data_IF_289967425406
#
_entry.id   IF_289967425406
#
_cell.length_a   1.000
_cell.length_b   1.000
_cell.length_c   1.000
_cell.angle_alpha   90.00
_cell.angle_beta   90.00
_cell.angle_gamma   90.00
#
_symmetry.space_group_name_H-M   'P 1'
#
loop_
_entity.id
_entity.type
_entity.pdbx_description
1 polymer ?
#
# COMPACT_ATOMS: atom_id res chain seq x y z
N UNK A 1 29.61 5.56 9.95
CA UNK A 1 28.67 5.72 9.60
C UNK A 1 27.68 7.18 9.94
N UNK A 2 26.95 8.09 9.26
CA UNK A 2 26.76 9.33 9.87
C UNK A 2 25.21 8.62 10.77
N UNK A 3 24.84 9.18 11.66
CA UNK A 3 23.19 8.20 12.58
C UNK A 3 22.50 8.51 11.29
N UNK A 4 21.27 7.35 11.65
CA UNK A 4 20.31 7.57 10.57
C UNK A 4 18.87 7.76 11.86
N UNK A 5 18.17 8.61 11.54
CA UNK A 5 16.41 8.32 12.45
C UNK A 5 15.62 8.09 11.18
N UNK A 6 15.16 7.20 11.78
CA UNK A 6 13.84 6.11 11.41
C UNK A 6 12.73 6.43 11.87
N UNK A 7 11.83 7.20 11.17
CA UNK A 7 10.35 7.81 11.48
C UNK A 7 9.12 6.95 10.82
N UNK A 8 8.03 5.81 11.44
CA UNK A 8 7.40 5.49 11.35
C UNK A 8 6.21 5.72 12.13
N UNK A 9 5.17 6.66 11.17
CA UNK A 9 3.87 7.41 11.60
C UNK A 9 2.90 6.52 10.42
N UNK A 10 2.98 5.88 9.66
CA UNK A 10 1.88 4.76 9.04
C UNK A 10 1.88 3.54 10.19
N UNK A 11 1.04 3.82 11.12
CA UNK A 11 0.71 2.45 12.32
C UNK A 11 0.93 3.40 13.79
N UNK A 12 1.16 2.66 14.54
CA UNK A 12 1.56 3.00 15.67
C UNK A 12 2.76 4.00 15.68
N UNK A 13 3.31 4.82 15.93
CA UNK A 13 4.16 5.51 16.05
C UNK A 13 5.56 4.82 16.41
N UNK A 14 6.51 5.06 15.96
CA UNK A 14 8.07 4.46 16.41
C UNK A 14 9.06 5.36 16.00
N UNK A 15 9.74 5.13 16.59
CA UNK A 15 11.06 6.21 16.15
C UNK A 15 12.19 5.02 16.46
N UNK A 16 13.51 5.04 15.63
CA UNK A 16 14.68 4.44 15.71
C UNK A 16 16.07 5.49 15.04
N UNK A 17 17.28 4.94 16.08
CA UNK A 17 18.25 5.88 15.75
C UNK A 17 19.13 4.33 15.33
N UNK A 18 19.84 4.18 14.56
CA UNK A 18 20.86 3.74 14.04
C UNK A 18 20.29 2.00 14.44
N UNK A 19 18.94 1.99 14.00
CA UNK A 19 18.16 0.52 13.95
C UNK A 19 17.25 0.68 15.39
N UNK A 20 18.05 1.05 16.61
CA UNK A 20 17.73 0.85 17.68
C UNK A 20 16.25 1.63 18.13
N UNK A 21 15.36 1.29 18.78
CA UNK A 21 14.07 1.36 19.06
C UNK A 21 14.16 2.59 19.98
N UNK A 22 13.74 3.88 19.99
CA UNK A 22 13.79 4.95 21.23
C UNK A 22 12.47 5.05 21.47
N UNK A 23 11.72 5.39 23.06
CA UNK A 23 11.29 5.81 23.67
C UNK A 23 11.16 7.39 23.65
N UNK A 24 9.67 8.26 23.29
CA UNK A 24 9.95 9.68 23.44
C UNK A 24 8.66 9.56 24.98
N UNK A 25 9.68 9.80 25.96
CA UNK A 25 8.11 9.66 27.34
C UNK A 25 7.35 10.31 27.20
N UNK A 26 7.43 11.77 26.57
CA UNK A 26 6.09 12.46 26.42
C UNK A 26 5.76 12.59 25.06
N UNK A 27 4.21 12.27 25.26
CA UNK A 27 3.36 12.33 24.56
C UNK A 27 3.66 13.28 23.67
N UNK A 28 3.80 14.98 23.70
CA UNK A 28 3.94 15.96 23.03
C UNK A 28 4.94 16.13 22.59
N UNK A 29 6.53 15.51 22.89
CA UNK A 29 7.44 15.31 22.01
C UNK A 29 7.32 14.51 20.56
N UNK A 30 6.45 13.12 21.25
CA UNK A 30 6.65 12.73 20.06
C UNK A 30 5.61 13.72 19.06
N UNK A 31 4.44 14.17 19.73
CA UNK A 31 4.02 15.04 18.29
C UNK A 31 4.46 16.07 17.81
N UNK A 32 5.11 16.73 18.34
CA UNK A 32 6.13 17.95 17.77
C UNK A 32 6.54 17.12 16.51
N UNK A 33 7.58 15.91 17.21
CA UNK A 33 8.12 15.31 16.26
C UNK A 33 8.30 14.75 14.96
N UNK A 34 6.37 14.25 15.08
CA UNK A 34 5.83 13.48 14.04
C UNK A 34 5.39 15.06 12.92
N UNK A 35 4.50 15.65 13.85
CA UNK A 35 4.56 17.68 12.55
C UNK A 35 5.42 17.53 12.07
N UNK A 36 6.62 18.02 12.97
CA UNK A 36 7.73 18.43 12.24
C UNK A 36 8.31 17.68 10.86
N UNK A 37 8.32 16.46 11.24
CA UNK A 37 8.98 15.66 9.85
C UNK A 37 7.48 15.50 9.28
N UNK A 38 6.43 15.26 9.16
CA UNK A 38 5.62 15.24 8.06
C UNK A 38 5.71 16.27 7.78
N UNK A 39 5.23 17.61 7.68
CA UNK A 39 5.38 19.01 7.33
C UNK A 39 6.55 19.14 6.50
N UNK A 40 7.56 18.98 7.21
CA UNK A 40 8.77 19.80 6.69
C UNK A 40 8.92 20.94 7.10
N UNK A 41 10.10 21.61 6.57
CA UNK A 41 10.37 22.98 6.30
C UNK A 41 10.51 23.76 8.03
N UNK A 42 10.42 24.74 8.11
CA UNK A 42 10.55 25.21 9.01
C UNK A 42 9.51 26.23 9.74
N UNK A 43 8.87 25.61 10.89
CA UNK A 43 7.46 26.30 11.44
C UNK A 43 8.22 27.54 12.39
N UNK A 44 7.11 28.54 12.53
CA UNK A 44 7.26 29.15 13.69
C UNK A 44 6.50 28.54 14.98
N UNK A 45 7.63 29.53 16.52
CA UNK A 45 6.89 29.09 17.87
C UNK A 45 5.77 29.32 17.96
N UNK A 46 5.42 30.40 17.12
CA UNK A 46 3.80 30.87 17.44
C UNK A 46 2.41 30.06 17.11
N UNK A 47 2.97 29.04 15.86
CA UNK A 47 2.20 28.31 15.03
C UNK A 47 2.33 26.84 15.94
N UNK A 48 3.51 26.54 16.61
CA UNK A 48 3.35 24.86 16.56
C UNK A 48 3.47 25.26 18.67
N UNK A 49 3.20 26.38 19.31
CA UNK A 49 2.72 27.04 19.91
C UNK A 49 1.32 26.65 20.75
N UNK A 50 0.13 27.26 19.30
CA UNK A 50 -0.96 27.25 19.23
C UNK A 50 -1.51 25.69 18.60
N UNK A 51 -0.54 25.12 18.25
CA UNK A 51 -0.85 23.51 18.09
C UNK A 51 -0.80 22.65 19.05
N UNK A 52 -0.09 22.77 19.62
CA UNK A 52 0.40 22.03 21.20
C UNK A 52 -0.37 22.21 22.38
N UNK A 53 -0.08 23.37 22.37
CA UNK A 53 -0.87 24.46 23.64
C UNK A 53 -2.15 25.63 23.45
N UNK A 54 -3.28 24.87 22.64
CA UNK A 54 -3.77 25.78 22.26
C UNK A 54 -4.78 26.94 22.94
N UNK A 55 -5.00 26.37 24.51
CA UNK A 55 -5.72 26.68 26.08
C UNK A 55 -4.38 27.61 26.92
N UNK A 56 -2.80 27.71 26.42
CA UNK A 56 -2.24 28.59 27.23
C UNK A 56 -1.53 29.99 26.94
N UNK A 57 -1.68 30.62 27.73
CA UNK A 57 -0.83 32.45 27.35
C UNK A 57 0.60 31.88 26.37
N UNK A 58 0.88 32.97 25.65
CA UNK A 58 2.02 32.90 24.61
C UNK A 58 3.33 32.22 25.47
N UNK A 59 3.17 33.14 26.81
CA UNK A 59 4.62 32.75 27.66
C UNK A 59 4.84 31.40 28.37
N UNK A 60 3.73 30.71 28.46
CA UNK A 60 3.61 29.26 29.17
C UNK A 60 3.57 28.74 27.84
N UNK A 61 3.21 28.55 26.88
CA UNK A 61 2.78 28.01 25.80
C UNK A 61 4.56 27.92 24.88
N UNK A 62 5.40 29.00 24.84
CA UNK A 62 6.28 29.11 25.08
C UNK A 62 7.68 28.51 25.41
N UNK A 63 7.46 28.49 27.09
CA UNK A 63 8.23 27.59 27.77
C UNK A 63 7.69 26.00 27.99
N UNK A 64 6.68 25.82 27.51
CA UNK A 64 6.30 23.91 27.24
C UNK A 64 6.82 23.53 26.21
N UNK A 65 7.30 24.19 24.69
CA UNK A 65 7.58 24.52 23.76
C UNK A 65 9.19 23.80 23.71
N UNK A 66 9.62 24.76 24.75
CA UNK A 66 11.52 24.77 24.90
C UNK A 66 11.58 23.49 25.89
N UNK A 67 11.21 23.49 26.24
CA UNK A 67 10.83 22.14 27.07
C UNK A 67 10.93 20.30 26.17
N UNK A 68 9.43 20.58 25.18
CA UNK A 68 9.41 19.79 24.85
C UNK A 68 10.60 19.82 23.90
N UNK A 69 10.83 20.64 23.05
CA UNK A 69 11.92 20.79 21.94
C UNK A 69 13.44 19.98 22.35
N UNK A 70 13.78 20.39 24.19
CA UNK A 70 14.97 19.74 24.63
C UNK A 70 14.23 18.47 25.12
N UNK A 71 13.36 17.83 25.25
CA UNK A 71 12.58 16.17 25.76
C UNK A 71 13.00 15.54 24.07
N UNK A 72 12.81 16.23 23.02
CA UNK A 72 12.81 15.43 21.59
C UNK A 72 14.72 15.55 21.65
N UNK A 73 15.51 16.41 21.96
CA UNK A 73 17.05 16.12 21.94
C UNK A 73 17.10 15.27 22.64
N UNK A 74 16.74 15.07 23.94
CA UNK A 74 16.96 13.97 25.17
C UNK A 74 17.30 12.79 24.39
N UNK A 75 15.73 12.17 23.57
CA UNK A 75 15.19 11.31 23.11
C UNK A 75 16.06 10.74 21.58
N UNK A 76 15.90 11.71 20.66
CA UNK A 76 16.71 11.51 19.60
C UNK A 76 18.13 11.42 19.27
N UNK A 77 19.07 12.52 20.23
CA UNK A 77 19.98 13.20 19.78
C UNK A 77 20.13 14.71 19.47
N UNK A 78 21.25 15.39 19.60
CA UNK A 78 21.56 16.66 18.77
C UNK A 78 21.24 16.67 17.60
N UNK A 79 21.47 17.68 16.74
CA UNK A 79 21.84 17.70 14.99
C UNK A 79 20.01 17.43 14.38
N UNK A 80 19.28 16.82 14.70
CA UNK A 80 17.96 16.68 14.06
C UNK A 80 16.74 17.67 13.98
N UNK A 81 17.17 18.17 14.97
CA UNK A 81 15.94 19.76 15.29
C UNK A 81 16.55 20.65 15.25
N UNK A 82 16.61 21.60 14.52
CA UNK A 82 17.30 22.87 14.29
C UNK A 82 16.21 23.75 14.85
N UNK A 83 16.42 24.04 16.41
CA UNK A 83 15.42 25.18 17.26
C UNK A 83 16.61 26.82 17.15
N UNK A 84 16.03 27.88 16.23
CA UNK A 84 16.42 29.20 16.09
C UNK A 84 15.88 29.83 16.71
N UNK A 85 15.40 31.18 16.94
CA UNK A 85 14.81 32.24 17.42
C UNK A 85 13.84 32.24 17.65
N UNK A 86 13.31 31.86 16.10
CA UNK A 86 11.64 32.21 15.91
C UNK A 86 11.35 31.31 15.20
N UNK A 87 11.99 30.46 14.79
CA UNK A 87 11.51 28.98 13.93
C UNK A 87 12.33 27.42 14.61
N UNK A 88 11.40 26.52 14.05
CA UNK A 88 12.05 25.00 14.12
C UNK A 88 11.86 24.94 13.04
N UNK A 89 12.48 23.42 12.94
CA UNK A 89 12.29 22.30 11.91
C UNK A 89 13.24 21.52 12.00
N UNK A 90 12.97 20.38 11.44
CA UNK A 90 13.54 19.14 11.30
C UNK A 90 15.40 19.71 10.53
N UNK A 91 16.60 19.27 10.37
CA UNK A 91 17.35 19.40 9.94
C UNK A 91 17.49 18.58 8.22
N UNK A 92 17.36 19.49 7.62
CA UNK A 92 17.55 19.12 5.96
C UNK A 92 18.38 18.36 5.51
N UNK A 93 19.65 18.39 6.28
CA UNK A 93 20.89 17.59 6.04
C UNK A 93 21.45 16.40 6.44
N UNK A 94 20.21 16.69 7.75
CA UNK A 94 20.42 14.92 8.09
C UNK A 94 19.76 13.37 7.50
N UNK A 95 20.42 12.35 7.99
CA UNK A 95 19.68 11.44 7.09
C UNK A 95 18.40 11.00 8.09
N UNK A 96 17.43 11.38 7.40
CA UNK A 96 16.08 11.27 8.00
C UNK A 96 15.41 10.02 7.30
N UNK A 97 14.79 9.43 7.49
CA UNK A 97 13.84 8.02 7.18
C UNK A 97 12.60 7.89 7.77
N UNK A 98 11.45 8.52 6.80
CA UNK A 98 10.02 8.87 6.54
C UNK A 98 8.86 8.07 5.92
N UNK A 99 8.78 6.83 6.82
CA UNK A 99 7.51 6.14 5.76
C UNK A 99 6.28 6.78 5.09
N UNK A 100 6.18 8.01 5.74
CA UNK A 100 4.63 8.64 4.94
C UNK A 100 5.48 9.01 4.04
N UNK A 101 6.97 9.92 4.19
CA UNK A 101 7.33 10.63 2.67
C UNK A 101 7.94 9.40 2.04
N UNK A 102 8.63 8.26 1.84
CA UNK A 102 8.72 7.07 0.96
C UNK A 102 7.38 6.45 0.22
N UNK A 103 6.37 6.75 1.02
CA UNK A 103 4.88 6.13 0.24
C UNK A 103 4.34 7.36 -0.44
N UNK A 104 4.47 8.13 -0.31
CA UNK A 104 4.48 9.58 -1.28
C UNK A 104 5.38 9.37 -2.12
N UNK A 105 6.45 9.06 -2.15
CA UNK A 105 7.62 9.25 -2.63
C UNK A 105 7.12 8.59 -4.31
N UNK A 106 6.73 7.08 -3.57
CA UNK A 106 6.81 6.01 -4.61
C UNK A 106 5.44 6.55 -5.30
N UNK A 107 4.54 6.72 -4.75
CA UNK A 107 3.61 7.08 -5.47
C UNK A 107 3.57 8.02 -6.77
N UNK A 108 4.40 9.22 -6.40
CA UNK A 108 4.66 10.32 -6.93
C UNK A 108 5.32 9.62 -8.52
N UNK A 109 6.51 8.25 -7.96
CA UNK A 109 7.29 8.07 -9.22
C UNK A 109 6.29 6.79 -10.05
N UNK A 110 5.80 6.19 -9.71
CA UNK A 110 4.36 4.97 -9.87
C UNK A 110 3.84 6.12 -11.23
N UNK A 111 3.40 7.14 -10.99
CA UNK A 111 2.29 8.44 -11.64
C UNK A 111 3.30 8.58 -13.01
N UNK A 112 4.56 8.86 -13.20
CA UNK A 112 5.70 9.10 -14.42
C UNK A 112 5.95 7.39 -15.26
N UNK A 113 5.50 6.46 -14.50
CA UNK A 113 5.96 5.12 -15.32
C UNK A 113 4.98 4.23 -15.99
N UNK A 114 5.75 4.54 -17.07
CA UNK A 114 4.76 3.80 -18.71
C UNK A 114 4.54 2.65 -18.20
N UNK A 115 5.84 1.60 -18.27
CA UNK A 115 5.50 0.31 -18.25
C UNK A 115 5.11 -0.35 -17.03
N UNK A 116 3.94 -0.79 -16.94
CA UNK A 116 2.99 -1.73 -15.99
C UNK A 116 3.82 -2.41 -15.04
N UNK A 117 4.86 -3.43 -15.10
CA UNK A 117 5.46 -4.26 -14.33
C UNK A 117 6.11 -3.33 -13.20
N UNK A 118 7.01 -2.40 -13.68
CA UNK A 118 7.38 -1.49 -13.27
C UNK A 118 6.68 -0.62 -12.17
N UNK A 119 5.83 -0.14 -12.66
CA UNK A 119 4.50 1.06 -12.16
C UNK A 119 3.93 -0.28 -11.11
N UNK A 120 4.05 -1.92 -10.96
CA UNK A 120 3.08 -2.26 -9.93
C UNK A 120 4.28 -2.29 -9.32
N UNK A 121 5.44 -3.16 -9.05
CA UNK A 121 6.55 -2.53 -8.37
C UNK A 121 6.88 -1.88 -6.95
N UNK A 122 6.74 -0.49 -7.92
CA UNK A 122 6.62 0.92 -7.13
C UNK A 122 5.13 0.84 -6.35
N UNK A 123 4.25 0.46 -6.54
CA UNK A 123 2.66 0.33 -5.62
C UNK A 123 2.61 -0.65 -4.65
N UNK A 124 3.40 -1.53 -5.28
CA UNK A 124 3.18 -3.11 -4.22
C UNK A 124 4.79 -2.47 -3.07
N UNK A 125 5.06 -1.84 -3.44
CA UNK A 125 6.86 -1.25 -2.39
C UNK A 125 5.65 -0.09 -1.73
N UNK A 126 4.88 0.89 -2.31
CA UNK A 126 4.34 1.75 -1.54
C UNK A 126 2.79 1.09 -0.59
N UNK A 127 2.48 0.26 -1.17
CA UNK A 127 1.21 0.02 -0.30
C UNK A 127 1.98 -1.20 1.03
N UNK A 128 3.55 -2.07 1.11
CA UNK A 128 3.64 -2.22 1.95
C UNK A 128 4.24 -1.65 3.09
N UNK A 129 4.72 -0.19 3.04
CA UNK A 129 4.79 0.92 3.88
C UNK A 129 4.03 0.93 4.54
N UNK A 130 2.96 1.27 3.84
CA UNK A 130 1.64 1.57 4.67
C UNK A 130 0.93 0.45 5.92
N UNK A 131 1.37 0.27 7.20
CA UNK A 131 1.30 -0.87 7.70
C UNK A 131 -0.37 -0.86 8.33
N UNK A 132 -0.54 0.89 8.46
CA UNK A 132 -1.79 0.91 9.31
C UNK A 132 -1.99 2.69 9.32
N UNK A 133 -3.54 3.12 9.71
CA UNK A 133 -3.75 4.39 9.46
C UNK A 133 -2.25 5.02 10.48
N UNK A 134 -2.32 6.56 10.02
CA UNK A 134 -1.79 7.68 10.37
C UNK A 134 -1.80 7.40 11.99
N UNK A 135 -0.41 7.76 12.60
CA UNK A 135 -0.35 7.73 13.72
C UNK A 135 -0.98 7.13 14.42
N UNK A 136 -1.52 5.67 14.52
CA UNK A 136 -2.72 4.62 14.89
C UNK A 136 -2.75 4.54 16.56
N UNK A 137 -3.72 4.90 17.25
CA UNK A 137 -3.69 5.15 18.66
C UNK A 137 -3.02 5.93 19.30
N UNK A 138 -2.86 6.80 18.58
CA UNK A 138 -2.20 8.35 19.10
C UNK A 138 -2.84 9.73 19.28
N UNK A 139 -3.29 10.18 20.20
CA UNK A 139 -4.11 11.47 20.32
C UNK A 139 -2.97 12.09 21.49
N UNK A 140 -3.95 13.46 21.31
CA UNK A 140 -3.73 14.65 22.79
C UNK A 140 -4.44 14.82 23.33
N UNK A 141 -4.86 14.75 24.41
CA UNK A 141 -5.98 15.06 25.02
C UNK A 141 -6.27 16.98 25.28
N UNK A 142 -5.21 17.27 25.34
CA UNK A 142 -5.26 18.77 25.44
C UNK A 142 -4.40 19.69 24.78
N UNK A 143 -4.54 19.14 23.07
CA UNK A 143 -4.33 19.73 22.18
C UNK A 143 -4.87 19.13 20.90
N UNK A 144 -6.58 20.33 20.51
CA UNK A 144 -7.49 19.28 19.54
C UNK A 144 -7.10 19.96 18.30
N UNK A 145 -5.98 20.78 17.96
CA UNK A 145 -5.34 21.46 17.07
C UNK A 145 -4.27 20.48 16.07
N UNK A 146 -3.85 19.77 17.39
CA UNK A 146 -2.84 18.58 16.44
C UNK A 146 -3.94 17.41 16.34
N UNK A 147 -4.92 17.11 16.83
CA UNK A 147 -5.69 16.13 16.53
C UNK A 147 -6.54 16.30 15.49
N UNK A 148 -6.93 17.39 15.20
CA UNK A 148 -7.60 17.65 13.65
C UNK A 148 -6.39 17.92 12.35
N UNK A 149 -5.25 18.42 12.81
CA UNK A 149 -4.55 18.11 12.08
C UNK A 149 -4.08 16.68 11.29
N UNK A 150 -3.90 15.71 12.83
CA UNK A 150 -3.15 14.14 12.37
C UNK A 150 -4.72 13.45 11.94
N UNK A 151 -5.69 13.87 11.97
CA UNK A 151 -6.75 13.56 11.69
C UNK A 151 -7.59 13.44 9.58
N UNK A 152 -6.95 15.01 9.44
CA UNK A 152 -6.99 15.36 8.15
C UNK A 152 -5.85 14.45 7.41
N UNK A 153 -4.73 14.49 7.84
CA UNK A 153 -3.19 14.27 7.25
C UNK A 153 -3.50 12.49 7.13
N UNK A 154 -4.51 11.83 8.08
CA UNK A 154 -5.06 10.40 8.24
C UNK A 154 -5.53 10.05 7.18
N UNK A 155 -6.83 10.99 6.86
CA UNK A 155 -7.54 11.05 5.77
C UNK A 155 -7.27 10.89 4.71
N UNK A 156 -5.75 11.83 4.10
CA UNK A 156 -5.14 11.81 2.89
C UNK A 156 -4.68 10.88 2.67
N UNK A 157 -3.89 10.51 3.41
CA UNK A 157 -3.17 9.06 3.02
C UNK A 157 -3.83 8.14 2.96
N UNK A 158 -4.94 8.15 3.51
CA UNK A 158 -5.95 6.86 3.26
C UNK A 158 -6.45 6.73 2.13
N UNK A 159 -7.01 8.20 1.37
CA UNK A 159 -7.68 8.30 -0.40
C UNK A 159 -6.45 8.11 -0.90
N UNK A 160 -4.80 8.49 -1.05
CA UNK A 160 -3.99 8.22 -1.82
C UNK A 160 -3.75 6.34 -1.15
N UNK A 161 -3.64 6.00 -0.42
CA UNK A 161 -3.77 3.92 -0.79
C UNK A 161 -5.09 3.76 -1.30
N UNK A 162 -6.24 4.54 -1.02
CA UNK A 162 -7.47 3.98 -1.64
C UNK A 162 -7.28 3.76 -3.30
N UNK A 163 -6.71 5.08 -3.61
CA UNK A 163 -6.43 4.84 -5.09
C UNK A 163 -5.05 3.96 -5.51
N UNK A 164 -4.01 3.76 -4.92
CA UNK A 164 -3.19 3.12 -4.94
C UNK A 164 -3.36 2.12 -5.21
N UNK A 165 -4.71 0.94 -4.10
CA UNK A 165 -5.43 -0.20 -4.40
C UNK A 165 -5.71 -0.56 -5.65
N UNK A 166 -6.39 0.08 -5.90
CA UNK A 166 -7.28 0.67 -7.54
C UNK A 166 -6.46 0.54 -8.43
N UNK A 167 -5.43 1.26 -8.58
CA UNK A 167 -4.75 1.28 -9.81
C UNK A 167 -3.76 -0.29 -9.65
N UNK A 168 -3.21 -0.29 -8.71
CA UNK A 168 -2.38 -1.77 -8.37
C UNK A 168 -3.18 -2.85 -8.73
N UNK A 169 -4.23 -3.25 -8.50
CA UNK A 169 -5.40 -4.35 -9.08
C UNK A 169 -5.98 -4.09 -10.51
N UNK A 170 -6.08 -2.95 -10.99
CA UNK A 170 -6.25 -2.59 -12.35
C UNK A 170 -5.02 -3.27 -13.02
N UNK A 171 -3.45 -2.57 -13.18
CA UNK A 171 -2.26 -2.93 -13.93
C UNK A 171 -2.08 -4.72 -13.52
N UNK A 172 -2.34 -5.12 -12.30
CA UNK A 172 -1.89 -6.98 -11.82
C UNK A 172 -3.16 -7.83 -12.72
N UNK A 173 -4.49 -7.22 -13.51
CA UNK A 173 -5.38 -7.57 -14.05
C UNK A 173 -5.31 -7.30 -15.64
N UNK A 174 -4.61 -6.26 -15.86
CA UNK A 174 -4.08 -6.02 -17.38
C UNK A 174 -3.14 -7.27 -17.52
N UNK A 175 -2.19 -7.55 -17.02
CA UNK A 175 -1.50 -8.51 -17.44
C UNK A 175 -1.65 -9.81 -16.61
N UNK A 176 -2.94 -9.83 -16.64
CA UNK A 176 -3.40 -11.40 -16.38
C UNK A 176 -3.12 -12.05 -15.26
N UNK A 177 -2.88 -11.03 -14.23
CA UNK A 177 -2.21 -11.84 -12.81
C UNK A 177 -3.49 -10.61 -11.75
N UNK A 178 -4.97 -11.74 -12.35
CA UNK A 178 -6.09 -11.01 -11.20
C UNK A 178 -6.16 -11.66 -9.78
N UNK A 179 -5.18 -13.04 -10.28
CA UNK A 179 -5.45 -13.35 -8.21
C UNK A 179 -4.85 -12.88 -8.05
N UNK A 180 -2.89 -12.25 -7.82
CA UNK A 180 -2.70 -11.29 -7.31
C UNK A 180 -3.32 -10.16 -6.64
N UNK A 181 -4.53 -9.37 -7.55
CA UNK A 181 -4.42 -8.47 -7.52
C UNK A 181 -5.81 -8.88 -6.11
N UNK A 182 -6.53 -9.63 -6.06
CA UNK A 182 -7.23 -9.80 -5.08
C UNK A 182 -7.43 -9.86 -3.54
N UNK A 183 -5.59 -9.58 -2.73
CA UNK A 183 -5.79 -9.23 -1.60
C UNK A 183 -5.92 -7.57 -1.98
N UNK A 184 -5.37 -6.96 -2.47
CA UNK A 184 -5.68 -5.51 -2.84
C UNK A 184 -7.02 -5.06 -2.84
N UNK A 185 -7.43 -5.82 -3.98
CA UNK A 185 -8.66 -5.56 -3.90
C UNK A 185 -10.01 -5.65 -2.23
N UNK A 186 -9.53 -6.76 -1.97
CA UNK A 186 -10.09 -6.64 -0.48
C UNK A 186 -9.41 -5.80 0.56
N UNK A 187 -8.63 -4.97 0.25
CA UNK A 187 -8.20 -4.27 1.40
C UNK A 187 -8.92 -2.76 0.67
N UNK A 188 -9.24 -2.81 0.02
CA UNK A 188 -10.30 -1.61 -0.19
C UNK A 188 -11.31 -1.25 0.42
N UNK A 189 -11.75 -2.95 0.59
CA UNK A 189 -13.16 -3.07 1.58
C UNK A 189 -12.67 -2.93 2.87
N UNK A 190 -11.89 -3.22 2.95
CA UNK A 190 -11.50 -3.32 4.63
C UNK A 190 -11.75 -2.05 5.14
N UNK A 191 -10.25 -1.28 4.05
CA UNK A 191 -10.34 0.63 4.40
C UNK A 191 -11.93 1.39 4.33
N UNK A 192 -13.08 0.68 3.83
CA UNK A 192 -14.39 1.54 4.00
C UNK A 192 -15.28 0.22 3.06
N UNK A 193 -15.81 -0.37 4.18
CA UNK A 193 -16.87 -1.32 3.74
C UNK A 193 -18.01 -0.98 3.38
N UNK A 194 -18.48 0.37 3.34
CA UNK A 194 -19.48 1.53 2.67
C UNK A 194 -19.42 1.40 1.27
N UNK A 195 -18.19 1.26 0.45
CA UNK A 195 -17.61 2.05 -0.56
C UNK A 195 -18.11 0.92 -1.80
N UNK A 196 -19.55 0.74 -1.98
CA UNK A 196 -20.11 0.31 -3.33
C UNK A 196 -19.15 -0.05 -4.10
N UNK A 197 -17.89 1.34 -4.80
CA UNK A 197 -17.07 1.01 -6.01
C UNK A 197 -16.08 -0.01 -5.80
N UNK A 198 -15.72 -0.24 -4.15
CA UNK A 198 -14.51 -1.06 -3.89
C UNK A 198 -15.01 -2.09 -4.37
N UNK A 199 -16.49 -2.76 -3.39
CA UNK A 199 -17.24 -4.11 -3.79
C UNK A 199 -17.09 -4.46 -5.36
N UNK A 200 -18.07 -3.22 -6.23
CA UNK A 200 -17.51 -3.43 -7.53
C UNK A 200 -15.95 -3.88 -7.71
N UNK A 201 -15.21 -3.42 -7.57
CA UNK A 201 -13.98 -3.82 -7.83
C UNK A 201 -13.59 -5.28 -7.97
N UNK A 202 -13.43 -5.20 -6.33
CA UNK A 202 -13.29 -6.68 -6.12
C UNK A 202 -14.22 -8.14 -6.92
N UNK A 203 -15.35 -7.56 -7.40
CA UNK A 203 -16.23 -8.77 -8.25
C UNK A 203 -15.72 -8.57 -9.16
N UNK A 204 -15.08 -7.46 -9.99
CA UNK A 204 -14.54 -7.35 -11.36
C UNK A 204 -13.05 -8.53 -11.37
N UNK A 205 -12.26 -8.37 -9.98
CA UNK A 205 -11.06 -9.36 -10.42
C UNK A 205 -11.21 -10.46 -9.73
N UNK A 206 -12.60 -10.58 -9.35
CA UNK A 206 -13.16 -12.36 -8.95
C UNK A 206 -13.40 -12.66 -10.49
N UNK A 207 -14.55 -11.93 -11.40
CA UNK A 207 -14.37 -12.35 -12.64
C UNK A 207 -13.58 -12.49 -13.22
N UNK A 208 -12.50 -12.05 -13.85
CA UNK A 208 -11.44 -11.79 -14.08
C UNK A 208 -10.31 -13.17 -13.94
N UNK A 209 -9.87 -13.26 -12.02
CA UNK A 209 -9.27 -14.44 -12.11
C UNK A 209 -10.25 -15.95 -12.52
N UNK A 210 -11.27 -15.94 -12.83
CA UNK A 210 -12.00 -17.24 -13.22
C UNK A 210 -13.18 -17.12 -11.59
N UNK A 211 -13.11 -16.74 -10.83
CA UNK A 211 -13.32 -17.33 -9.25
C UNK A 211 -15.74 -16.62 -9.47
N UNK A 212 -15.87 -16.43 -10.59
CA UNK A 212 -17.50 -16.45 -10.55
C UNK A 212 -18.48 -16.05 -8.98
N UNK A 213 -18.07 -17.33 -8.17
CA UNK A 213 -18.78 -17.54 -7.62
C UNK A 213 -18.05 -16.56 -6.18
N UNK A 214 -17.07 -16.07 -6.27
CA UNK A 214 -16.56 -15.56 -5.20
C UNK A 214 -17.06 -13.68 -5.25
N UNK A 215 -17.43 -13.72 -6.81
CA UNK A 215 -17.85 -12.25 -6.98
C UNK A 215 -19.06 -12.32 -6.72
N UNK A 216 -20.40 -13.97 -7.08
CA UNK A 216 -21.44 -13.73 -6.94
C UNK A 216 -21.65 -13.25 -5.41
N UNK A 217 -20.83 -14.28 -4.36
CA UNK A 217 -20.87 -13.87 -3.11
C UNK A 217 -20.12 -12.43 -2.11
N UNK A 218 -19.99 -11.68 -2.89
CA UNK A 218 -19.29 -10.58 -3.12
C UNK A 218 -20.51 -9.21 -3.30
N UNK A 219 -21.35 -9.42 -4.05
CA UNK A 219 -22.69 -8.46 -3.88
C UNK A 219 -23.32 -8.67 -2.82
N UNK A 220 -23.16 -9.70 -2.37
CA UNK A 220 -24.35 -10.13 -1.48
C UNK A 220 -23.94 -10.03 -0.22
N UNK A 221 -22.67 -9.69 0.12
CA UNK A 221 -21.62 -9.05 0.98
C UNK A 221 -21.90 -7.38 0.90
N UNK A 222 -21.76 -6.64 -0.01
CA UNK A 222 -22.04 -5.34 -0.13
C UNK A 222 -23.54 -5.42 0.21
N UNK A 223 -24.91 -6.25 -0.50
CA UNK A 223 -26.13 -6.07 -0.21
C UNK A 223 -26.17 -6.31 1.42
N UNK A 224 -25.83 -7.04 1.97
CA UNK A 224 -26.31 -7.31 3.30
C UNK A 224 -25.41 -5.89 4.25
N UNK A 225 -24.41 -5.51 3.64
CA UNK A 225 -23.81 -4.48 4.95
C UNK A 225 -24.00 -2.99 4.58
N UNK A 226 -24.79 -2.31 3.52
CA UNK A 226 -25.76 -1.39 2.95
C UNK A 226 -27.34 -1.49 3.65
N UNK A 227 -27.50 -2.22 3.57
CA UNK A 227 -29.15 -2.42 4.38
C UNK A 227 -28.53 -2.10 5.68
N UNK A 228 -27.74 -3.19 6.25
CA UNK A 228 -27.92 -3.36 7.74
C UNK A 228 -27.52 -1.73 8.71
N UNK A 229 -26.12 -0.98 7.72
CA UNK A 229 -25.49 -0.15 8.08
C UNK A 229 -26.49 1.27 7.88
N UNK A 230 -27.05 1.33 6.48
CA UNK A 230 -27.45 2.60 5.91
C UNK A 230 -29.09 2.05 5.66
N UNK A 231 -29.74 0.95 5.69
CA UNK A 231 -31.29 0.59 5.46
C UNK A 231 -31.48 1.25 4.04
N UNK A 232 -30.20 0.87 3.20
CA UNK A 232 -30.13 1.17 1.40
C UNK A 232 -30.22 0.15 0.45
N UNK A 233 -30.58 -0.23 -0.62
CA UNK A 233 -30.22 -1.18 -1.57
C UNK A 233 -29.35 -0.50 -2.42
N UNK A 234 -28.48 -1.53 -3.05
CA UNK A 234 -26.78 -1.81 -4.06
C UNK A 234 -27.36 -0.48 -4.73
N UNK A 235 -26.57 0.38 -5.81
CA UNK A 235 -26.92 1.36 -6.59
C UNK A 235 -27.09 0.97 -7.73
N UNK A 236 -28.03 1.28 -8.94
CA UNK A 236 -27.89 0.46 -10.63
C UNK A 236 -26.60 -0.26 -10.69
N UNK A 237 -25.92 0.37 -11.15
CA UNK A 237 -24.24 0.27 -11.26
C UNK A 237 -23.86 -0.95 -10.54
N UNK A 238 -23.80 -1.06 -9.63
CA UNK A 238 -23.75 -2.70 -9.13
C UNK A 238 -24.26 -3.63 -9.02
N UNK A 239 -25.72 -3.38 -9.19
CA UNK A 239 -26.73 -4.63 -9.48
C UNK A 239 -26.89 -5.02 -10.90
N UNK A 240 -26.24 -3.87 -11.54
CA UNK A 240 -26.31 -4.28 -13.22
C UNK A 240 -24.76 -5.09 -13.33
N UNK A 241 -23.92 -5.29 -12.60
CA UNK A 241 -22.60 -5.46 -12.52
C UNK A 241 -23.05 -7.29 -11.81
N UNK A 242 -23.70 -7.18 -11.14
CA UNK A 242 -24.09 -8.60 -10.35
C UNK A 242 -25.02 -9.52 -11.26
N UNK A 243 -25.93 -8.58 -12.29
CA UNK A 243 -26.43 -9.06 -13.13
C UNK A 243 -25.97 -10.19 -14.60
N UNK A 244 -25.25 -8.83 -15.01
CA UNK A 244 -23.68 -9.89 -16.14
C UNK A 244 -23.12 -10.78 -15.44
N UNK A 245 -23.21 -10.73 -14.22
CA UNK A 245 -22.22 -11.88 -13.50
C UNK A 245 -22.87 -13.33 -13.43
N UNK A 246 -24.20 -13.01 -13.15
CA UNK A 246 -25.13 -14.66 -12.66
C UNK A 246 -25.09 -14.71 -14.38
N UNK A 247 -25.52 -13.82 -15.92
CA UNK A 247 -26.04 -14.46 -16.98
C UNK A 247 -24.45 -14.87 -17.66
N UNK A 248 -23.16 -14.53 -16.69
CA UNK A 248 -21.67 -14.98 -17.24
C UNK A 248 -21.22 -14.25 -18.57
N UNK A 249 -22.36 -13.14 -18.88
CA UNK A 249 -21.80 -12.15 -20.17
C UNK A 249 -20.62 -11.58 -20.03
N UNK A 250 -19.76 -11.82 -18.83
CA UNK A 250 -17.96 -10.85 -18.77
C UNK A 250 -17.19 -11.90 -19.03
N UNK A 251 -17.04 -11.70 -20.26
CA UNK A 251 -15.90 -13.38 -20.39
C UNK A 251 -14.61 -12.61 -19.59
N UNK A 252 -13.51 -13.52 -19.24
CA UNK A 252 -12.77 -12.97 -18.30
C UNK A 252 -11.56 -12.39 -19.39
N UNK A 253 -10.68 -11.31 -19.57
CA UNK A 253 -10.00 -10.99 -19.86
C UNK A 253 -8.58 -11.71 -20.73
N UNK A 254 -8.93 -12.35 -22.29
CA UNK A 254 -7.85 -13.31 -22.16
C UNK A 254 -6.80 -12.33 -22.77
N UNK A 255 -5.77 -11.82 -21.85
CA UNK A 255 -4.97 -11.21 -22.24
C UNK A 255 -4.18 -12.08 -23.79
N UNK A 256 -4.78 -11.69 -24.89
CA UNK A 256 -3.87 -12.25 -25.96
C UNK A 256 -2.58 -12.26 -25.60
N UNK A 257 -1.46 -13.37 -25.28
CA UNK A 257 -0.38 -13.31 -24.86
C UNK A 257 0.54 -13.14 -26.45
N UNK A 258 0.92 -12.34 -26.61
CA UNK A 258 1.77 -11.74 -27.12
C UNK A 258 2.93 -12.76 -27.32
N UNK A 259 2.67 -13.73 -28.27
CA UNK A 259 3.61 -14.82 -28.43
C UNK A 259 5.11 -14.12 -28.60
N UNK A 260 6.07 -14.00 -27.51
CA UNK A 260 7.10 -13.40 -28.09
C UNK A 260 7.55 -15.13 -28.34
N UNK A 261 8.29 -14.60 -29.74
CA UNK A 261 8.69 -16.33 -30.42
C UNK A 261 9.54 -16.72 -28.92
N UNK A 262 9.88 -17.00 -27.97
CA UNK A 262 11.17 -17.14 -26.79
C UNK A 262 10.50 -18.82 -26.82
N UNK A 263 11.57 -19.03 -27.27
CA UNK A 263 12.03 -20.58 -26.91
C UNK A 263 11.22 -20.96 -25.66
N UNK A 264 10.74 -22.36 -25.33
CA UNK A 264 10.08 -22.62 -23.96
C UNK A 264 11.30 -22.91 -22.69
N UNK A 265 11.03 -22.33 -21.55
CA UNK A 265 12.25 -22.08 -20.37
C UNK A 265 12.02 -23.68 -20.25
N UNK A 266 12.32 -24.58 -20.37
CA UNK A 266 12.10 -25.97 -20.04
C UNK A 266 13.85 -26.29 -19.25
N UNK A 267 14.23 -27.17 -18.29
CA UNK A 267 15.28 -27.82 -17.52
C UNK A 267 15.83 -28.54 -18.22
N UNK A 268 15.68 -28.76 -19.54
CA UNK A 268 16.41 -29.44 -20.63
C UNK A 268 17.48 -29.13 -21.10
N UNK A 269 19.11 -29.70 -20.86
CA UNK A 269 20.26 -29.33 -21.15
C UNK A 269 19.97 -29.28 -22.89
N UNK A 270 20.50 -28.16 -23.53
CA UNK A 270 20.41 -28.09 -25.12
C UNK A 270 21.57 -29.36 -25.24
N UNK A 271 20.79 -30.30 -26.05
CA UNK A 271 21.54 -31.43 -26.99
C UNK A 271 22.26 -30.87 -28.08
N UNK A 272 23.67 -31.10 -27.90
CA UNK A 272 24.35 -30.17 -28.84
C UNK A 272 24.85 -31.48 -30.34
N UNK A 273 24.30 -32.17 -29.96
CA UNK A 273 23.85 -33.33 -31.07
C UNK A 273 22.33 -33.41 -31.69
N UNK A 274 22.88 -33.92 -33.35
CA UNK A 274 21.70 -34.04 -33.81
C UNK A 274 21.17 -35.71 -33.28
N UNK A 275 20.02 -35.69 -33.32
CA UNK A 275 19.07 -36.86 -32.74
C UNK A 275 18.50 -37.63 -33.97
N UNK A 276 19.33 -38.64 -34.15
CA UNK A 276 18.91 -39.25 -35.83
C UNK A 276 18.40 -40.43 -35.46
N UNK A 277 17.07 -40.60 -35.79
CA UNK A 277 16.10 -42.17 -35.93
C UNK A 277 15.18 -41.92 -34.45
N UNK A 278 14.46 -42.93 -34.84
CA UNK A 278 13.41 -42.99 -33.68
C UNK A 278 11.92 -41.95 -33.98
N UNK A 279 12.23 -41.39 -35.63
CA UNK A 279 11.42 -40.52 -35.51
C UNK A 279 9.74 -40.92 -35.66
N UNK A 280 9.15 -41.88 -35.85
CA UNK A 280 7.87 -42.50 -35.71
C UNK A 280 7.68 -43.47 -34.01
N UNK A 281 8.41 -43.17 -33.35
CA UNK A 281 8.47 -43.19 -31.43
C UNK A 281 8.06 -42.08 -31.33
N UNK A 282 9.02 -41.11 -31.41
CA UNK A 282 8.71 -39.15 -31.49
C UNK A 282 7.33 -38.82 -31.24
N UNK A 283 6.69 -39.14 -32.92
CA UNK A 283 5.57 -38.64 -33.49
C UNK A 283 4.41 -39.51 -32.36
N UNK A 284 4.16 -40.74 -31.65
CA UNK A 284 3.89 -41.60 -31.13
C UNK A 284 3.35 -40.34 -29.22
N UNK A 285 4.74 -40.58 -28.84
CA UNK A 285 4.96 -40.04 -27.98
C UNK A 285 4.29 -38.77 -28.35
N UNK A 286 4.51 -37.50 -28.85
CA UNK A 286 3.91 -36.34 -29.00
C UNK A 286 2.32 -36.34 -28.88
N UNK A 287 1.72 -37.44 -29.77
CA UNK A 287 0.58 -37.63 -29.61
C UNK A 287 -0.26 -37.93 -28.34
N UNK A 288 0.52 -38.80 -27.87
CA UNK A 288 0.03 -39.45 -25.84
C UNK A 288 0.23 -38.72 -24.91
N UNK A 289 1.25 -37.12 -25.17
CA UNK A 289 1.34 -36.05 -24.11
C UNK A 289 0.12 -35.12 -24.74
N UNK A 290 -0.69 -34.82 -25.69
CA UNK A 290 -1.56 -34.00 -25.91
C UNK A 290 -2.97 -34.63 -25.62
N UNK A 291 -3.05 -36.10 -25.17
CA UNK A 291 -4.17 -36.60 -24.70
C UNK A 291 -4.03 -37.23 -23.33
N UNK A 292 -2.89 -37.13 -22.80
CA UNK A 292 -3.00 -37.89 -21.26
C UNK A 292 -2.10 -36.95 -20.69
N UNK A 293 -2.43 -36.59 -19.40
CA UNK A 293 -1.90 -35.99 -18.08
C UNK A 293 -0.58 -36.38 -17.71
N UNK A 294 -0.59 -38.03 -17.93
CA UNK A 294 1.09 -38.20 -17.79
C UNK A 294 0.92 -39.55 -18.27
N UNK A 295 2.44 -39.30 -19.06
CA UNK A 295 3.17 -40.50 -20.09
C UNK A 295 4.60 -40.57 -19.38
N UNK A 296 4.15 -41.99 -19.28
CA UNK A 296 5.74 -42.41 -18.11
C UNK A 296 6.08 -43.39 -19.72
N UNK A 297 7.49 -43.31 -20.09
CA UNK A 297 8.72 -43.53 -20.94
C UNK A 297 9.79 -44.99 -19.91
N UNK A 298 9.59 -46.02 -20.33
CA UNK A 298 9.91 -47.22 -19.52
C UNK A 298 11.43 -47.50 -20.42
N UNK A 299 12.34 -47.60 -20.47
CA UNK A 299 13.32 -48.55 -21.54
C UNK A 299 14.22 -49.55 -20.78
N UNK A 300 15.00 -49.94 -21.48
CA UNK A 300 16.33 -50.98 -20.74
C UNK A 300 17.40 -50.05 -21.08
N UNK A 301 18.38 -49.65 -19.84
CA UNK A 301 19.46 -48.54 -19.60
C UNK A 301 20.24 -49.09 -20.20
#
# INVERSE_FOLDING_TARGET
MPARLTLHFLGSPQIYLDDTLVTAERRKALALLAYLAVEGGRHTRDSLSALLWPDYDQSKAFANLRHTLWEVQQAIGEGWVLAERDTVGLNADADIVLDTRQFESLLTQSRTQDKIPLRIDLLSDSVKRYRNHFLTGFSLKDAPNFNEWAFAKSEALRQQLSTTLVMLSEDLCTLGQADQAIPYARRLITLDPLNESAHRQLMQVYMQAGQHSAALKQYQACEEILRKELGIDPQPETRDLYKKIRKRELKPVQVESQKESGTPTHNIPLELSTFIGREKEQKTIAKLIVHNRLVTLIGAG
#
